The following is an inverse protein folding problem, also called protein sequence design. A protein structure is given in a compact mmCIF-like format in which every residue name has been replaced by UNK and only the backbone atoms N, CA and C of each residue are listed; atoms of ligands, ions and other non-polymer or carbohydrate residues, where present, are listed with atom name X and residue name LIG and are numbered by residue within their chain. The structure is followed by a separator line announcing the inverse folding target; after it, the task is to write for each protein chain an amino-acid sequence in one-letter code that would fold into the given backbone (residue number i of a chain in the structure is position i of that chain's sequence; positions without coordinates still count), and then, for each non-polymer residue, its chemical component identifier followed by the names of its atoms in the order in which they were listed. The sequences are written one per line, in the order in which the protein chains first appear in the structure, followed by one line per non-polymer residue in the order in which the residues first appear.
data_IF_939927399198
#
_entry.id   IF_939927399198
#
_cell.length_a   1.000
_cell.length_b   1.000
_cell.length_c   1.000
_cell.angle_alpha   90.00
_cell.angle_beta   90.00
_cell.angle_gamma   90.00
#
_symmetry.space_group_name_H-M   'P 1'
#
loop_
_entity.id
_entity.type
_entity.pdbx_description
1 polymer ?
#
# COMPACT_ATOMS: atom_id res chain seq x y z
N UNK A 1 -2.35 -10.11 25.35
CA UNK A 1 -1.41 -9.35 24.86
C UNK A 1 -0.82 -10.06 23.66
N UNK A 2 -0.17 -11.14 23.25
CA UNK A 2 -0.38 -11.65 21.59
C UNK A 2 -1.05 -11.66 20.95
N UNK A 3 -2.33 -11.68 21.40
CA UNK A 3 -3.95 -11.28 20.28
C UNK A 3 -3.73 -9.96 19.87
N UNK A 4 -3.28 -8.96 20.61
CA UNK A 4 -3.30 -7.46 20.49
C UNK A 4 -2.39 -7.12 19.11
N UNK A 5 -1.45 -7.97 19.47
CA UNK A 5 0.04 -7.61 18.54
C UNK A 5 0.14 -8.46 17.25
N UNK A 6 -0.29 -9.48 17.14
CA UNK A 6 -1.16 -10.09 15.83
C UNK A 6 -2.00 -9.36 15.08
N UNK A 7 -3.43 -8.83 15.95
CA UNK A 7 -3.88 -8.01 15.38
C UNK A 7 -3.41 -6.91 14.74
N UNK A 8 -2.49 -6.22 15.42
CA UNK A 8 -1.84 -5.23 14.94
C UNK A 8 -1.14 -4.75 13.63
N UNK A 9 -0.51 -6.47 13.71
CA UNK A 9 0.89 -6.88 12.55
C UNK A 9 -0.38 -7.49 11.58
N UNK A 10 -1.21 -7.52 11.39
CA UNK A 10 -2.39 -7.99 10.67
C UNK A 10 -2.97 -6.83 9.54
N UNK A 11 -3.28 -5.76 10.78
CA UNK A 11 -4.44 -4.36 10.57
C UNK A 11 -3.14 -3.75 9.37
N UNK A 12 -1.89 -3.89 9.76
CA UNK A 12 -0.63 -3.17 9.27
C UNK A 12 -0.24 -3.51 7.37
N UNK A 13 -0.57 -5.08 7.35
CA UNK A 13 -0.72 -6.24 6.55
C UNK A 13 -1.75 -5.79 5.51
N UNK A 14 -2.95 -5.46 6.43
CA UNK A 14 -4.36 -5.16 5.25
C UNK A 14 -4.49 -3.81 5.12
N UNK A 15 -3.63 -2.88 5.18
CA UNK A 15 -4.00 -1.53 4.63
C UNK A 15 -2.93 -1.28 3.68
N UNK A 16 -1.94 -2.34 2.88
CA UNK A 16 -1.50 -2.06 1.77
C UNK A 16 -2.09 -2.84 0.73
N UNK A 17 -2.29 -2.61 -0.23
CA UNK A 17 -3.28 -2.47 -1.49
C UNK A 17 -3.00 -3.88 -2.38
N UNK A 18 -1.61 -4.31 -2.19
CA UNK A 18 -1.29 -5.44 -3.18
C UNK A 18 -1.75 -6.79 -2.66
N UNK A 19 -2.58 -7.11 -1.38
CA UNK A 19 -2.43 -8.52 -0.44
C UNK A 19 -3.74 -8.57 -0.57
N UNK A 20 -4.41 -9.12 -1.46
CA UNK A 20 -5.83 -10.07 -1.62
C UNK A 20 -5.56 -11.32 -0.85
N UNK A 21 -4.23 -12.04 -0.55
CA UNK A 21 -4.35 -13.04 0.72
C UNK A 21 -4.04 -12.31 2.03
N UNK A 22 -3.50 -11.87 2.34
CA UNK A 22 -3.22 -11.48 3.91
C UNK A 22 -5.00 -10.92 4.80
N UNK A 23 -5.81 -10.97 4.32
CA UNK A 23 -7.60 -10.39 4.91
C UNK A 23 -7.90 -11.55 5.32
N UNK A 24 -7.32 -12.76 5.11
CA UNK A 24 -8.53 -14.02 5.17
C UNK A 24 -7.59 -14.45 6.79
N UNK A 25 -7.51 -13.70 7.86
CA UNK A 25 -7.18 -14.70 9.02
C UNK A 25 -8.10 -14.25 9.67
N UNK A 26 -7.94 -15.26 10.53
CA UNK A 26 -9.59 -15.73 11.43
C UNK A 26 -8.81 -15.49 12.20
N UNK A 27 -9.43 -14.26 13.46
CA UNK A 27 -9.14 -13.95 14.74
C UNK A 27 -9.47 -14.56 15.43
N UNK A 28 -9.00 -15.29 16.32
CA UNK A 28 -9.70 -16.09 17.87
C UNK A 28 -9.66 -14.65 18.38
N UNK A 29 -10.39 -13.36 18.80
CA UNK A 29 -10.37 -12.88 19.92
C UNK A 29 -11.05 -13.24 20.96
N UNK A 30 -9.96 -13.04 22.17
CA UNK A 30 -10.73 -13.68 23.58
C UNK A 30 -11.64 -12.57 24.27
N UNK A 31 -13.71 -12.95 24.58
CA UNK A 31 -14.04 -12.27 24.16
C UNK A 31 -14.44 -11.75 26.43
N UNK A 32 -13.61 -12.36 26.84
CA UNK A 32 -13.65 -12.84 28.28
C UNK A 32 -12.29 -11.45 28.62
N UNK A 33 -11.59 -10.40 28.21
CA UNK A 33 -11.05 -8.94 28.10
C UNK A 33 -11.45 -7.94 28.03
N UNK A 34 -11.73 -6.88 28.08
CA UNK A 34 -12.28 -5.81 28.43
C UNK A 34 -11.93 -4.96 27.02
N UNK A 35 -10.97 -5.28 26.32
CA UNK A 35 -10.31 -4.46 25.05
C UNK A 35 -11.00 -5.86 23.69
N UNK A 36 -11.46 -6.82 24.00
CA UNK A 36 -11.48 -7.60 22.89
C UNK A 36 -12.62 -7.93 22.54
N UNK A 37 -14.05 -7.06 23.20
CA UNK A 37 -15.13 -6.12 22.35
C UNK A 37 -14.84 -5.27 21.07
N UNK A 38 -13.84 -4.03 21.69
CA UNK A 38 -13.63 -3.39 20.66
C UNK A 38 -12.49 -3.58 19.95
N UNK A 39 -11.55 -4.34 20.06
CA UNK A 39 -10.80 -4.95 18.93
C UNK A 39 -12.06 -6.03 18.15
N UNK A 40 -12.60 -6.85 18.10
CA UNK A 40 -13.47 -7.53 17.14
C UNK A 40 -14.25 -6.40 16.49
N UNK A 41 -14.86 -5.37 16.87
CA UNK A 41 -15.28 -4.11 16.16
C UNK A 41 -14.47 -3.37 15.25
N UNK A 42 -13.33 -3.45 15.35
CA UNK A 42 -12.19 -2.73 14.53
C UNK A 42 -11.93 -3.80 13.30
N UNK A 43 -11.82 -4.71 13.97
CA UNK A 43 -11.47 -5.89 12.64
C UNK A 43 -12.58 -5.96 11.53
N UNK A 44 -13.77 -6.13 12.12
CA UNK A 44 -15.00 -5.95 11.14
C UNK A 44 -15.23 -4.83 10.08
N UNK A 45 -14.67 -3.32 11.03
CA UNK A 45 -14.73 -2.18 10.01
C UNK A 45 -13.83 -2.07 9.35
N UNK A 46 -12.28 -2.67 9.86
CA UNK A 46 -11.38 -3.37 8.53
C UNK A 46 -11.81 -3.97 7.31
N UNK A 47 -12.78 -5.19 8.32
CA UNK A 47 -12.48 -5.85 6.33
C UNK A 47 -14.07 -5.41 5.82
N UNK A 48 -14.44 -4.51 6.04
CA UNK A 48 -15.79 -3.77 5.83
C UNK A 48 -15.47 -2.47 4.53
N UNK A 49 -14.75 -1.78 5.03
CA UNK A 49 -13.30 -1.20 4.41
C UNK A 49 -12.59 -1.54 3.28
N UNK A 50 -12.17 -3.14 3.85
CA UNK A 50 -11.13 -3.41 2.15
C UNK A 50 -12.45 -4.08 1.12
N UNK A 51 -13.68 -4.49 1.59
CA UNK A 51 -14.32 -4.69 0.81
C UNK A 51 -15.32 -3.44 -0.23
N UNK A 52 -15.05 -2.30 0.42
CA UNK A 52 -15.43 -1.45 0.11
C UNK A 52 -14.71 -1.07 -1.21
N UNK A 53 -13.29 -1.26 -0.71
CA UNK A 53 -11.93 -0.89 -1.81
C UNK A 53 -11.98 -1.31 -2.66
N UNK A 54 -12.61 -2.64 -2.67
CA UNK A 54 -12.39 -3.72 -3.83
C UNK A 54 -13.24 -3.52 -4.85
N UNK A 55 -14.42 -3.28 -4.27
CA UNK A 55 -15.35 -2.57 -5.31
C UNK A 55 -15.11 -1.41 -5.81
N UNK A 56 -14.42 -0.70 -5.52
CA UNK A 56 -13.63 0.01 -6.12
C UNK A 56 -12.76 0.82 -6.97
N UNK A 57 -12.36 -1.14 -7.36
CA UNK A 57 -10.82 -1.39 -8.01
C UNK A 57 -10.65 0.44 -7.55
N UNK A 58 -9.44 -0.30 -6.64
CA UNK A 58 -8.50 0.36 -6.52
C UNK A 58 -7.25 -0.03 -7.02
N UNK A 59 -7.04 -0.05 -8.68
CA UNK A 59 -6.68 -0.40 -9.19
C UNK A 59 -5.85 0.92 -10.04
N UNK A 60 -5.50 2.29 -9.20
CA UNK A 60 -4.74 3.11 -9.38
C UNK A 60 -3.54 3.01 -9.59
N UNK A 61 -2.74 1.92 -9.22
CA UNK A 61 -1.52 1.77 -9.53
C UNK A 61 -1.18 0.20 -10.54
N UNK A 62 -2.25 -0.45 -9.95
CA UNK A 62 -2.38 -2.19 -11.30
C UNK A 62 -2.77 -1.18 -12.34
N UNK A 63 -3.45 -0.51 -12.69
CA UNK A 63 -3.61 -0.30 -14.13
C UNK A 63 -2.85 0.63 -14.61
N UNK A 64 -1.81 1.39 -14.39
CA UNK A 64 -0.77 2.21 -14.36
C UNK A 64 0.57 1.49 -14.83
N UNK A 65 0.91 0.51 -13.45
CA UNK A 65 1.65 -0.89 -14.36
C UNK A 65 1.83 -1.33 -15.08
N UNK A 66 -0.02 -2.03 -15.74
CA UNK A 66 -0.34 -2.77 -16.53
C UNK A 66 -0.21 -2.02 -17.73
N UNK A 67 -0.42 -0.37 -18.15
CA UNK A 67 -0.14 0.48 -19.09
C UNK A 67 1.28 0.83 -19.00
N UNK A 68 2.44 0.88 -17.80
CA UNK A 68 3.47 0.78 -18.29
C UNK A 68 4.14 -0.46 -19.45
N UNK A 69 3.76 -1.87 -18.24
CA UNK A 69 4.23 -3.03 -19.18
C UNK A 69 3.90 -2.86 -20.68
N UNK A 70 2.55 -2.23 -20.98
CA UNK A 70 2.00 -2.86 -22.28
C UNK A 70 3.01 -1.55 -22.92
N UNK A 71 3.46 -0.11 -22.95
CA UNK A 71 3.89 0.45 -23.63
C UNK A 71 5.44 0.08 -23.22
N UNK A 72 6.25 -0.49 -22.48
CA UNK A 72 6.99 -0.58 -22.81
C UNK A 72 8.01 -1.59 -23.87
N UNK A 73 6.74 -2.58 -23.86
CA UNK A 73 6.83 -3.97 -24.60
C UNK A 73 6.82 -2.97 -26.56
N UNK A 74 6.08 -2.09 -26.24
CA UNK A 74 5.86 -1.50 -27.38
C UNK A 74 6.83 -0.78 -28.45
N UNK A 75 7.44 -0.25 -27.08
CA UNK A 75 8.54 0.68 -27.48
C UNK A 75 10.13 -0.07 -27.75
N UNK A 76 9.88 -1.46 -26.81
CA UNK A 76 11.04 -2.26 -27.19
C UNK A 76 10.94 -3.20 -28.76
N UNK A 77 10.11 -3.29 -29.25
CA UNK A 77 9.44 -4.04 -30.30
C UNK A 77 9.89 -2.57 -31.34
N UNK A 78 9.49 -1.84 -31.24
CA UNK A 78 9.65 -0.66 -32.24
C UNK A 78 11.34 -0.39 -31.97
N UNK A 79 12.16 -0.18 -31.07
CA UNK A 79 12.95 -0.05 -31.28
C UNK A 79 14.20 -1.06 -31.79
N UNK A 80 13.94 -2.83 -31.47
CA UNK A 80 14.39 -3.98 -32.19
C UNK A 80 14.14 -3.52 -33.51
N UNK A 81 13.02 -2.86 -34.06
CA UNK A 81 12.70 -3.19 -35.63
C UNK A 81 12.96 -1.38 -36.21
N UNK A 82 13.98 -0.62 -35.67
CA UNK A 82 14.23 0.33 -35.92
C UNK A 82 15.59 0.11 -37.39
N UNK A 83 15.39 0.56 -38.54
CA UNK A 83 17.20 0.71 -39.25
C UNK A 83 16.38 2.48 -39.46
N UNK A 84 17.64 2.52 -40.07
CA UNK A 84 17.85 3.91 -40.66
C UNK A 84 17.86 4.02 -41.99
N UNK A 85 17.82 5.35 -42.27
CA UNK A 85 17.15 6.36 -42.23
C UNK A 85 15.74 6.26 -41.71
N UNK A 86 15.14 6.34 -40.29
CA UNK A 86 13.36 6.25 -40.08
C UNK A 86 12.60 6.69 -41.22
N UNK A 87 11.46 6.09 -41.50
CA UNK A 87 10.44 6.30 -42.44
C UNK A 87 9.57 7.27 -41.52
N UNK A 88 9.19 8.48 -42.06
CA UNK A 88 7.93 9.73 -41.58
C UNK A 88 7.16 9.22 -40.16
N UNK A 89 6.60 7.92 -40.79
CA UNK A 89 5.23 7.55 -40.11
C UNK A 89 5.71 6.92 -39.08
N UNK A 90 7.18 5.56 -38.94
CA UNK A 90 7.54 5.17 -38.04
C UNK A 90 7.90 6.00 -36.93
N UNK A 91 9.03 7.41 -37.26
CA UNK A 91 9.14 8.30 -36.02
C UNK A 91 8.04 9.03 -35.73
N UNK A 92 6.77 9.06 -35.90
CA UNK A 92 6.02 9.51 -35.92
C UNK A 92 5.06 8.77 -34.54
N UNK A 93 4.86 7.55 -35.12
CA UNK A 93 4.54 6.14 -33.54
C UNK A 93 5.64 6.27 -32.67
N UNK A 94 7.20 6.07 -32.87
CA UNK A 94 7.74 6.72 -31.37
C UNK A 94 7.16 7.30 -30.75
N UNK A 95 7.40 8.64 -31.26
CA UNK A 95 7.20 10.16 -30.71
C UNK A 95 6.05 9.77 -29.73
N UNK A 96 4.98 9.03 -30.69
CA UNK A 96 3.89 9.31 -30.45
C UNK A 96 3.63 8.57 -28.89
N UNK A 97 4.45 6.99 -28.81
CA UNK A 97 4.74 6.13 -27.48
C UNK A 97 5.58 6.81 -26.66
N UNK A 98 6.90 7.39 -27.06
CA UNK A 98 7.40 8.16 -26.07
C UNK A 98 6.51 9.03 -25.17
N UNK A 99 5.47 9.97 -25.99
CA UNK A 99 4.26 10.85 -24.82
C UNK A 99 3.32 10.09 -24.04
N UNK A 100 3.16 9.04 -25.07
CA UNK A 100 2.26 7.85 -23.87
C UNK A 100 3.03 7.68 -22.97
N UNK A 101 3.84 7.10 -22.81
CA UNK A 101 4.71 6.82 -22.00
C UNK A 101 5.28 7.73 -20.76
N UNK A 102 5.61 8.74 -20.98
CA UNK A 102 5.45 10.53 -20.32
C UNK A 102 4.45 10.48 -19.55
N UNK A 103 3.04 10.33 -20.03
CA UNK A 103 2.23 10.62 -19.54
C UNK A 103 1.88 9.62 -18.18
N UNK A 104 2.58 8.31 -18.59
CA UNK A 104 2.05 7.35 -17.71
C UNK A 104 3.39 7.63 -16.72
N UNK A 105 4.19 7.79 -16.42
CA UNK A 105 5.14 8.16 -15.42
C UNK A 105 4.70 9.50 -14.73
N UNK A 106 4.21 10.43 -15.40
CA UNK A 106 3.53 11.46 -14.29
C UNK A 106 2.46 11.27 -13.62
N UNK A 107 1.37 10.35 -14.10
CA UNK A 107 -0.15 9.86 -13.36
C UNK A 107 0.77 9.12 -12.35
N UNK A 108 1.74 8.15 -12.21
CA UNK A 108 2.38 7.61 -11.39
C UNK A 108 3.23 8.10 -10.33
N UNK A 109 3.93 9.45 -10.32
CA UNK A 109 4.45 10.10 -9.85
C UNK A 109 3.40 11.14 -9.00
N UNK A 110 2.29 11.53 -9.33
CA UNK A 110 0.84 11.94 -9.08
C UNK A 110 0.60 11.32 -7.91
N UNK A 111 0.31 10.42 -8.43
CA UNK A 111 -0.34 8.42 -7.33
C UNK A 111 0.59 8.17 -6.24
N UNK A 112 1.97 8.20 -6.56
CA UNK A 112 2.82 8.05 -5.75
C UNK A 112 3.21 8.98 -4.35
N UNK A 113 3.04 9.99 -4.81
CA UNK A 113 3.70 11.40 -3.58
C UNK A 113 2.45 10.97 -2.39
N UNK A 114 1.17 11.17 -2.37
CA UNK A 114 0.30 10.98 -1.29
C UNK A 114 0.56 9.65 -1.02
N UNK A 115 0.82 8.63 -1.39
CA UNK A 115 0.87 7.20 -0.66
C UNK A 115 2.24 7.17 -0.12
N UNK A 116 3.18 7.71 -0.60
CA UNK A 116 4.64 7.93 0.29
C UNK A 116 4.37 8.77 1.75
N UNK A 117 3.18 9.64 1.22
CA UNK A 117 3.32 10.93 2.83
C UNK A 117 2.00 9.36 3.38
N UNK A 118 1.44 9.29 3.25
CA UNK A 118 0.63 8.24 4.08
C UNK A 118 1.52 6.95 4.75
N UNK A 119 2.62 6.38 4.24
CA UNK A 119 3.52 5.40 4.48
C UNK A 119 3.84 6.09 5.67
N UNK A 120 4.32 7.34 4.90
CA UNK A 120 5.25 8.03 6.39
C UNK A 120 4.82 8.55 7.78
N UNK A 121 3.28 9.13 7.75
CA UNK A 121 2.75 9.00 8.48
C UNK A 121 2.05 7.97 9.68
N UNK A 122 1.83 7.12 8.78
CA UNK A 122 1.66 5.79 9.67
C UNK A 122 3.09 5.02 10.56
N UNK A 123 3.57 5.05 9.73
CA UNK A 123 5.21 5.00 10.34
C UNK A 123 5.67 5.94 11.36
N UNK A 124 5.59 7.24 11.41
CA UNK A 124 5.70 8.04 12.13
C UNK A 124 4.94 7.98 13.57
N UNK A 125 3.48 7.14 12.84
CA UNK A 125 2.74 7.01 14.25
C UNK A 125 3.09 6.05 15.27
N UNK A 126 3.28 4.62 14.30
CA UNK A 126 3.92 3.44 14.91
C UNK A 126 5.29 4.09 16.18
N UNK A 127 6.15 4.44 15.31
CA UNK A 127 7.43 4.94 15.92
C UNK A 127 7.10 5.71 17.45
N UNK A 128 6.38 6.38 17.36
CA UNK A 128 5.11 7.28 18.52
C UNK A 128 4.76 6.67 20.01
N UNK A 129 4.24 5.85 19.09
CA UNK A 129 3.16 4.82 20.01
C UNK A 129 4.15 3.87 20.79
N UNK A 130 4.87 3.44 19.87
CA UNK A 130 6.08 2.48 20.82
C UNK A 130 7.27 3.45 21.61
N UNK A 131 7.45 4.60 21.34
CA UNK A 131 8.19 5.40 22.47
C UNK A 131 7.45 5.19 23.30
N UNK A 132 6.38 6.09 23.18
CA UNK A 132 5.47 6.15 24.72
C UNK A 132 4.97 5.00 25.31
N UNK A 133 4.75 3.97 24.75
CA UNK A 133 4.81 2.45 25.26
C UNK A 133 5.88 2.08 26.19
N UNK A 134 7.10 2.23 25.28
CA UNK A 134 8.39 2.14 26.53
C UNK A 134 8.63 3.33 27.54
N UNK A 135 7.94 4.29 27.37
CA UNK A 135 7.97 5.51 28.48
C UNK A 135 7.11 4.90 29.73
N UNK A 136 6.23 4.54 28.99
CA UNK A 136 5.21 4.05 30.35
C UNK A 136 5.41 2.91 31.42
N UNK A 137 5.96 2.06 30.16
CA UNK A 137 6.94 0.96 30.88
C UNK A 137 8.14 1.27 32.23
N UNK A 138 8.86 2.21 31.48
CA UNK A 138 10.26 2.45 32.59
C UNK A 138 9.84 2.59 33.29
N UNK A 139 8.74 3.93 33.21
CA UNK A 139 8.39 4.44 34.62
C UNK A 139 7.25 4.29 36.05
N UNK A 140 6.89 3.11 35.41
CA UNK A 140 6.15 1.45 36.20
C UNK A 140 7.13 1.07 37.06
N UNK A 141 8.46 0.74 36.66
CA UNK A 141 9.39 0.05 37.26
C UNK A 141 10.23 1.25 38.46
N UNK A 142 10.29 2.01 38.39
CA UNK A 142 10.17 3.32 39.14
C UNK A 142 9.36 3.72 40.65
N UNK A 143 8.09 3.05 40.58
CA UNK A 143 7.19 3.57 41.43
C UNK A 143 6.84 2.36 42.46
N UNK A 144 7.54 1.02 42.54
CA UNK A 144 8.04 -0.11 43.11
C UNK A 144 8.94 -0.02 44.01
N UNK A 145 9.41 1.06 43.92
CA UNK A 145 10.68 0.73 44.95
C UNK A 145 10.42 2.25 45.94
N UNK A 146 9.39 1.89 47.01
CA UNK A 146 9.17 2.93 47.97
C UNK A 146 8.38 2.44 49.05
#
# INVERSE_FOLDING_TARGET
MNSVLLFVMWALVAAIPCQDRGLQVHFSIPRHFSWGAPLSSMHERILDESRKRDRRNACGLLREIYQMDKCSRVLSELADSVQFPLPEEREREVREKVQELGQICEDFKEGLEPLERQVREVFHRIVHTRTEGLDTLGRGNHNDAH
#
